data_IF_014140654461
#
_entry.id   IF_014140654461
#
_cell.length_a   1.000
_cell.length_b   1.000
_cell.length_c   1.000
_cell.angle_alpha   90.00
_cell.angle_beta   90.00
_cell.angle_gamma   90.00
#
_symmetry.space_group_name_H-M   'P 1'
#
loop_
_entity.id
_entity.type
_entity.pdbx_description
1 polymer ?
#
# COMPACT_ATOMS: atom_id res chain seq x y z
N UNK A 1 -35.10 30.90 -35.81
CA UNK A 1 -34.53 29.72 -34.55
C UNK A 1 -34.11 29.73 -33.41
N UNK A 2 -34.41 29.33 -32.21
CA UNK A 2 -34.10 29.35 -30.83
C UNK A 2 -32.06 28.63 -31.49
N UNK A 3 -31.11 29.36 -30.25
CA UNK A 3 -30.06 29.29 -30.35
C UNK A 3 -29.78 28.40 -29.57
N UNK A 4 -29.44 26.71 -29.59
CA UNK A 4 -30.14 26.12 -28.51
C UNK A 4 -28.62 26.69 -27.99
N UNK A 5 -28.54 26.71 -26.52
CA UNK A 5 -27.13 27.13 -25.39
C UNK A 5 -26.15 26.12 -26.17
N UNK A 6 -24.82 26.58 -26.05
CA UNK A 6 -23.70 26.18 -26.13
C UNK A 6 -23.45 24.75 -25.25
N UNK A 7 -23.79 23.77 -25.24
CA UNK A 7 -23.16 22.52 -24.61
C UNK A 7 -21.78 23.07 -24.18
N UNK A 8 -22.04 23.13 -21.96
CA UNK A 8 -20.95 23.30 -21.54
C UNK A 8 -20.05 22.18 -21.51
N UNK A 9 -19.14 21.83 -22.17
CA UNK A 9 -17.91 20.89 -22.22
C UNK A 9 -17.80 21.07 -20.97
N UNK A 10 -17.91 19.50 -20.46
CA UNK A 10 -17.77 18.84 -19.14
C UNK A 10 -16.50 18.75 -19.03
N UNK A 11 -15.72 18.97 -18.48
CA UNK A 11 -14.10 18.69 -18.51
C UNK A 11 -13.46 18.15 -17.60
N UNK A 12 -13.84 17.00 -17.05
CA UNK A 12 -13.44 16.13 -15.99
C UNK A 12 -11.54 15.97 -15.85
N UNK A 13 -11.01 16.59 -14.97
CA UNK A 13 -9.60 16.35 -14.80
C UNK A 13 -9.12 14.94 -14.41
N UNK A 14 -7.80 14.40 -14.86
CA UNK A 14 -7.39 13.43 -14.90
C UNK A 14 -7.46 12.94 -13.66
N UNK A 15 -6.94 13.70 -12.58
CA UNK A 15 -7.11 13.32 -11.00
C UNK A 15 -8.72 13.03 -10.79
N UNK A 16 -9.30 13.82 -11.23
CA UNK A 16 -11.28 13.26 -11.01
C UNK A 16 -11.52 12.08 -11.47
N UNK A 17 -10.87 11.76 -12.75
CA UNK A 17 -11.67 10.73 -13.55
C UNK A 17 -10.97 9.26 -12.85
N UNK A 18 -9.64 9.32 -12.21
CA UNK A 18 -9.32 8.65 -10.92
C UNK A 18 -9.99 8.47 -10.12
N UNK A 19 -10.50 8.97 -9.46
CA UNK A 19 -11.36 9.24 -8.18
C UNK A 19 -12.51 9.05 -8.51
N UNK A 20 -13.48 9.01 -8.99
CA UNK A 20 -14.02 8.87 -9.83
C UNK A 20 -14.20 6.90 -10.24
N UNK A 21 -13.25 6.51 -10.79
CA UNK A 21 -12.92 5.15 -11.33
C UNK A 21 -13.24 4.25 -9.81
N UNK A 22 -12.11 4.89 -9.14
CA UNK A 22 -11.46 3.96 -7.51
C UNK A 22 -13.09 4.41 -6.60
N UNK A 23 -13.69 5.16 -6.43
CA UNK A 23 -14.99 5.31 -5.61
C UNK A 23 -15.75 4.17 -6.28
N UNK A 24 -16.08 4.22 -7.61
CA UNK A 24 -16.84 2.80 -8.41
C UNK A 24 -16.27 1.48 -8.01
N UNK A 25 -14.90 1.21 -8.14
CA UNK A 25 -14.84 0.25 -7.51
C UNK A 25 -14.95 -0.50 -6.35
N UNK A 26 -14.73 0.81 -5.23
CA UNK A 26 -14.77 0.43 -3.83
C UNK A 26 -16.95 0.42 -3.43
N UNK A 27 -17.47 0.54 -4.60
CA UNK A 27 -18.84 0.69 -4.07
C UNK A 27 -19.04 -0.46 -4.96
N UNK A 28 -18.55 -0.67 -6.00
CA UNK A 28 -18.93 -2.41 -6.31
C UNK A 28 -18.50 -4.04 -5.16
N UNK A 29 -17.35 -3.43 -4.33
CA UNK A 29 -16.84 -4.27 -3.49
C UNK A 29 -17.80 -4.32 -2.45
N UNK A 30 -18.39 -3.58 -2.18
CA UNK A 30 -19.57 -3.41 -1.25
C UNK A 30 -21.20 -3.83 -1.52
N UNK A 31 -21.18 -3.96 -2.91
CA UNK A 31 -21.74 -4.61 -3.18
C UNK A 31 -22.03 -6.18 -3.58
N UNK A 32 -20.51 -6.51 -3.69
CA UNK A 32 -20.74 -7.89 -4.43
C UNK A 32 -20.03 -8.86 -3.18
N UNK A 33 -19.38 -8.10 -2.10
CA UNK A 33 -18.63 -9.11 -0.93
C UNK A 33 -19.27 -8.48 0.53
N UNK A 34 -19.52 -9.49 1.61
CA UNK A 34 -20.03 -9.18 2.86
C UNK A 34 -19.91 -9.18 3.67
N UNK A 35 -18.03 -9.50 3.92
CA UNK A 35 -17.20 -9.08 4.64
C UNK A 35 -15.21 -8.24 3.85
N UNK A 36 -15.90 -7.06 3.01
CA UNK A 36 -14.41 -6.49 2.71
C UNK A 36 -13.89 -5.89 3.81
N UNK A 37 -12.71 -5.90 3.53
CA UNK A 37 -11.49 -5.03 4.59
C UNK A 37 -10.44 -4.53 3.83
N UNK A 38 -10.54 -3.11 4.31
CA UNK A 38 -9.57 -2.00 3.47
C UNK A 38 -8.01 -2.08 4.54
N UNK A 39 -7.08 -2.80 3.64
CA UNK A 39 -5.57 -3.03 4.07
C UNK A 39 -4.98 -1.21 4.61
N UNK A 40 -4.55 -1.21 5.82
CA UNK A 40 -4.56 0.48 5.97
C UNK A 40 -2.72 -0.45 6.96
N UNK A 41 -1.87 0.00 6.10
CA UNK A 41 -0.17 0.46 6.44
C UNK A 41 0.07 1.78 7.03
N UNK A 42 -0.69 2.41 6.93
CA UNK A 42 -0.54 4.16 7.51
C UNK A 42 0.46 5.00 6.39
N UNK A 43 0.47 4.31 5.02
CA UNK A 43 1.48 4.48 3.79
C UNK A 43 0.67 5.70 2.83
N UNK A 44 0.93 5.97 2.19
CA UNK A 44 0.26 7.45 1.27
C UNK A 44 -0.70 7.03 0.73
N UNK A 45 -0.47 5.72 -0.38
CA UNK A 45 -1.51 4.97 -1.21
C UNK A 45 -2.91 4.32 0.09
N UNK A 46 -2.23 4.09 1.44
CA UNK A 46 -3.49 3.60 2.31
C UNK A 46 -4.57 4.48 2.58
N UNK A 47 -3.90 5.98 2.84
CA UNK A 47 -4.43 6.90 3.47
C UNK A 47 -5.39 7.68 2.35
N UNK A 48 -4.93 7.65 0.88
CA UNK A 48 -5.62 8.26 -0.36
C UNK A 48 -6.66 7.25 -0.67
N UNK A 49 -6.48 5.42 0.10
CA UNK A 49 -7.60 4.73 0.05
C UNK A 49 -8.48 5.30 1.29
N UNK A 50 -8.19 5.26 2.00
CA UNK A 50 -9.31 5.96 2.96
C UNK A 50 -10.00 6.95 2.97
N UNK A 51 -9.56 8.15 2.38
CA UNK A 51 -9.78 8.91 1.97
C UNK A 51 -11.18 8.83 0.97
N UNK A 52 -10.93 8.04 -0.17
CA UNK A 52 -11.56 7.83 -1.17
C UNK A 52 -12.80 6.98 -1.10
N UNK A 53 -12.42 6.25 0.16
CA UNK A 53 -13.50 5.44 0.72
C UNK A 53 -14.69 6.17 1.47
N UNK A 54 -13.96 7.45 2.56
CA UNK A 54 -15.11 8.54 2.69
C UNK A 54 -15.83 9.59 2.02
N UNK A 55 -15.37 9.35 0.91
CA UNK A 55 -15.98 10.40 -0.42
C UNK A 55 -17.09 9.68 -1.16
N UNK A 56 -16.14 8.21 -1.15
CA UNK A 56 -17.17 7.21 -2.03
C UNK A 56 -18.75 6.80 -1.16
N UNK A 57 -18.77 6.76 0.24
CA UNK A 57 -20.31 6.63 1.10
C UNK A 57 -20.49 7.77 1.40
N UNK A 58 -19.88 8.57 1.08
CA UNK A 58 -20.78 10.46 1.52
C UNK A 58 -21.84 10.31 1.32
N UNK A 59 -22.93 10.86 1.91
CA UNK A 59 -23.53 10.55 3.45
C UNK A 59 -23.21 10.10 4.61
N UNK A 60 -23.18 8.61 3.89
CA UNK A 60 -22.60 7.58 5.06
C UNK A 60 -21.87 6.84 5.83
N UNK A 61 -21.53 5.85 6.86
CA UNK A 61 -20.73 5.52 7.15
C UNK A 61 -19.47 5.07 6.68
N UNK A 62 -18.24 5.73 6.83
CA UNK A 62 -17.11 4.59 6.84
C UNK A 62 -17.65 2.86 6.79
N UNK A 63 -17.34 2.41 5.36
CA UNK A 63 -18.27 1.20 5.28
C UNK A 63 -16.96 -0.02 6.07
N UNK A 64 -15.85 0.13 5.80
CA UNK A 64 -14.29 -0.89 6.02
C UNK A 64 -14.18 -0.94 7.61
N UNK A 65 -13.46 -2.15 8.01
CA UNK A 65 -12.63 -2.30 9.37
C UNK A 65 -11.31 -2.00 8.36
N UNK A 66 -10.18 -1.33 9.20
CA UNK A 66 -8.85 -1.33 8.69
C UNK A 66 -8.21 -2.23 9.30
N UNK A 67 -7.57 -3.17 8.12
CA UNK A 67 -6.42 -4.60 8.42
C UNK A 67 -5.14 -3.98 8.72
N UNK A 68 -4.47 -3.85 9.79
CA UNK A 68 -3.11 -3.82 9.58
C UNK A 68 -2.33 -5.08 9.92
N UNK A 69 -1.26 -5.23 9.66
CA UNK A 69 -0.41 -6.07 9.31
C UNK A 69 0.62 -5.65 9.99
N UNK A 70 1.01 -5.38 11.55
CA UNK A 70 2.16 -5.34 12.55
C UNK A 70 3.39 -5.96 12.18
N UNK A 71 4.44 -5.40 11.63
CA UNK A 71 5.51 -6.52 11.62
C UNK A 71 6.33 -6.47 12.83
N UNK A 72 5.99 -5.51 13.24
CA UNK A 72 7.49 -5.37 14.69
C UNK A 72 8.38 -4.53 14.59
N UNK A 73 8.65 -4.27 13.50
CA UNK A 73 9.81 -3.77 12.76
C UNK A 73 9.37 -2.54 12.06
N UNK A 74 7.96 -2.08 11.88
CA UNK A 74 7.69 -0.75 11.49
C UNK A 74 8.02 0.40 12.03
N UNK A 75 7.98 1.51 11.23
CA UNK A 75 9.03 3.01 11.75
C UNK A 75 7.44 3.61 12.92
N UNK A 76 7.71 3.46 14.03
CA UNK A 76 7.38 4.68 15.21
C UNK A 76 6.42 5.42 14.86
N UNK A 77 6.92 6.47 14.15
CA UNK A 77 6.12 7.46 13.32
C UNK A 77 5.14 6.77 12.42
N UNK A 78 5.25 5.88 11.94
CA UNK A 78 3.98 5.61 11.44
C UNK A 78 3.15 4.75 11.85
N UNK A 79 3.01 4.16 12.73
CA UNK A 79 2.52 3.85 13.64
C UNK A 79 1.40 4.65 14.58
N UNK A 80 2.31 5.70 15.42
CA UNK A 80 1.55 7.06 15.81
C UNK A 80 0.76 7.51 15.15
N UNK A 81 1.10 7.37 14.25
CA UNK A 81 0.16 7.97 12.87
C UNK A 81 -0.98 7.33 12.17
N UNK A 82 -0.83 5.91 12.34
CA UNK A 82 -2.12 5.39 12.22
C UNK A 82 -2.93 5.56 13.12
N UNK A 83 -2.44 5.06 14.57
CA UNK A 83 -3.38 5.25 15.64
C UNK A 83 -4.04 6.45 15.95
N UNK A 84 -3.71 7.73 15.75
CA UNK A 84 -4.07 9.02 15.61
C UNK A 84 -5.37 9.41 14.18
N UNK A 85 -4.95 8.62 13.15
CA UNK A 85 -5.73 8.46 12.19
C UNK A 85 -7.13 8.06 12.43
N UNK A 86 -6.75 7.16 12.75
CA UNK A 86 -7.75 5.86 13.47
C UNK A 86 -9.10 6.17 14.07
N UNK A 87 -8.30 6.61 15.35
CA UNK A 87 -9.15 7.42 16.31
C UNK A 87 -10.40 8.63 15.65
N UNK A 88 -9.51 9.82 14.84
CA UNK A 88 -9.69 10.60 14.55
C UNK A 88 -11.15 10.79 13.66
N UNK A 89 -10.66 9.78 12.54
CA UNK A 89 -12.04 8.92 11.50
C UNK A 89 -13.19 7.99 12.40
N UNK A 90 -13.00 7.40 13.17
CA UNK A 90 -13.46 6.53 14.12
C UNK A 90 -14.01 5.52 13.50
N UNK A 91 -13.03 4.72 12.40
CA UNK A 91 -13.22 3.69 12.00
C UNK A 91 -13.05 2.24 13.01
N UNK A 92 -12.80 0.93 12.36
CA UNK A 92 -12.57 -0.32 13.01
C UNK A 92 -11.26 -0.19 12.88
N UNK A 93 -10.29 -0.67 13.75
CA UNK A 93 -8.85 -1.02 13.45
C UNK A 93 -8.42 -2.37 13.92
N UNK A 94 -7.94 -3.42 13.28
CA UNK A 94 -7.79 -4.22 13.28
C UNK A 94 -6.45 -4.45 13.47
N UNK A 95 -5.90 -5.30 14.45
CA UNK A 95 -3.85 -5.48 14.21
C UNK A 95 -4.00 -6.94 14.53
N UNK A 96 -3.25 -7.17 13.53
CA UNK A 96 -2.38 -8.70 13.66
C UNK A 96 -0.98 -8.72 13.72
N UNK A 97 -0.56 -9.55 14.44
CA UNK A 97 1.06 -8.86 14.98
C UNK A 97 1.44 -10.38 13.89
N UNK A 98 2.72 -9.92 13.01
CA UNK A 98 3.74 -10.94 12.78
C UNK A 98 4.13 -11.75 13.90
N UNK A 99 4.63 -11.58 14.89
CA UNK A 99 5.13 -12.31 16.16
C UNK A 99 4.53 -12.78 16.75
N UNK A 100 3.23 -13.08 16.80
CA UNK A 100 2.13 -14.34 17.13
C UNK A 100 2.12 -14.92 16.45
N UNK A 101 2.24 -14.77 15.29
CA UNK A 101 2.29 -16.13 14.46
C UNK A 101 3.72 -16.76 14.00
N UNK A 102 4.66 -15.75 14.49
CA UNK A 102 5.97 -16.77 14.85
C UNK A 102 6.26 -17.31 15.98
N UNK A 103 5.40 -16.92 17.16
CA UNK A 103 5.43 -17.75 18.71
C UNK A 103 4.17 -18.84 17.97
N UNK A 104 3.49 -18.94 17.19
CA UNK A 104 2.28 -20.20 17.23
C UNK A 104 3.15 -21.15 16.03
N UNK A 105 4.29 -20.98 15.62
CA UNK A 105 4.81 -21.73 14.73
C UNK A 105 4.65 -21.44 13.31
N UNK A 106 3.73 -20.67 12.68
CA UNK A 106 2.95 -20.39 11.43
C UNK A 106 4.08 -20.39 10.70
N UNK A 107 5.27 -19.81 11.37
CA UNK A 107 6.11 -19.07 9.88
C UNK A 107 7.49 -18.82 11.04
N UNK A 108 9.02 -18.40 10.39
CA UNK A 108 9.86 -18.49 11.01
C UNK A 108 10.57 -16.89 10.64
N UNK A 109 11.61 -16.27 11.72
CA UNK A 109 11.97 -15.12 11.33
C UNK A 109 13.12 -15.41 10.60
N UNK A 110 13.61 -14.07 9.55
CA UNK A 110 14.41 -14.41 8.97
C UNK A 110 15.67 -14.40 9.68
N UNK A 111 16.67 -15.05 9.32
CA UNK A 111 17.79 -14.77 10.05
C UNK A 111 19.23 -13.50 8.82
N UNK A 112 19.40 -12.66 9.81
CA UNK A 112 20.77 -11.83 9.17
C UNK A 112 21.07 -10.51 9.50
N UNK A 113 21.84 -10.05 8.51
CA UNK A 113 22.15 -8.58 9.23
C UNK A 113 20.88 -7.38 8.89
N UNK A 114 19.76 -7.95 8.13
CA UNK A 114 18.80 -7.37 8.07
C UNK A 114 17.71 -7.85 7.31
N UNK A 115 17.29 -8.94 8.43
CA UNK A 115 16.07 -9.59 8.59
C UNK A 115 15.00 -8.85 8.12
N UNK A 116 14.02 -9.37 6.97
CA UNK A 116 13.12 -9.31 6.75
C UNK A 116 11.99 -9.98 7.21
N UNK A 117 10.27 -9.12 7.81
CA UNK A 117 9.41 -9.88 8.22
C UNK A 117 8.26 -10.38 6.74
N UNK A 118 8.59 -9.75 5.67
CA UNK A 118 7.74 -9.43 4.57
C UNK A 118 7.42 -11.19 3.88
N UNK A 119 7.55 -12.37 4.87
CA UNK A 119 7.31 -13.99 4.19
C UNK A 119 6.54 -13.76 5.54
N UNK A 120 6.95 -13.86 6.60
CA UNK A 120 5.98 -13.56 7.76
C UNK A 120 4.79 -12.95 7.59
N UNK A 121 4.78 -11.89 6.86
CA UNK A 121 3.60 -10.76 6.89
C UNK A 121 2.47 -11.44 5.88
N UNK A 122 2.96 -12.01 5.05
CA UNK A 122 2.26 -13.22 3.90
C UNK A 122 1.17 -14.40 4.88
N UNK A 123 1.70 -14.91 5.79
CA UNK A 123 1.13 -15.81 6.58
C UNK A 123 0.16 -15.53 7.60
N UNK A 124 0.49 -14.20 8.20
CA UNK A 124 -0.02 -13.19 9.25
C UNK A 124 -1.17 -12.68 8.49
N UNK A 125 -1.19 -12.30 7.62
CA UNK A 125 -2.39 -11.92 6.56
C UNK A 125 -3.37 -12.90 6.18
N UNK A 126 -2.76 -14.02 5.65
CA UNK A 126 -3.74 -14.91 5.24
C UNK A 126 -4.45 -15.76 6.80
N UNK A 127 -3.77 -15.71 7.65
CA UNK A 127 -4.83 -16.17 8.84
C UNK A 127 -5.75 -15.30 9.30
N UNK A 128 -5.79 -14.04 9.03
CA UNK A 128 -6.51 -12.77 9.44
C UNK A 128 -7.43 -12.83 8.80
N UNK A 129 -7.31 -13.22 7.47
CA UNK A 129 -8.60 -13.07 6.83
C UNK A 129 -9.16 -14.52 6.66
N UNK A 130 -8.81 -15.45 7.18
CA UNK A 130 -9.32 -16.66 7.21
C UNK A 130 -10.44 -16.72 8.45
N UNK A 131 -9.51 -15.74 9.51
CA UNK A 131 -10.39 -15.86 10.46
C UNK A 131 -11.27 -14.82 10.89
N UNK A 132 -11.32 -13.69 10.46
CA UNK A 132 -12.23 -12.53 10.13
C UNK A 132 -13.27 -12.93 8.79
N UNK A 133 -13.22 -14.34 8.10
CA UNK A 133 -13.66 -14.36 6.94
C UNK A 133 -13.98 -13.64 6.16
N UNK A 134 -12.65 -12.30 5.68
CA UNK A 134 -12.97 -11.41 4.70
C UNK A 134 -13.02 -12.02 3.42
N UNK A 135 -13.85 -11.48 2.73
CA UNK A 135 -13.62 -12.20 1.14
C UNK A 135 -13.46 -11.27 0.32
N UNK A 136 -13.12 -10.04 0.64
CA UNK A 136 -12.60 -9.01 -0.31
C UNK A 136 -11.84 -7.85 0.82
N UNK A 137 -10.19 -8.37 0.01
CA UNK A 137 -9.05 -7.19 0.69
C UNK A 137 -8.84 -5.89 -0.04
N UNK A 138 -9.55 -4.83 0.13
CA UNK A 138 -9.01 -3.82 -0.68
C UNK A 138 -7.84 -3.60 -0.38
N UNK A 139 -6.59 -3.15 -1.09
CA UNK A 139 -5.36 -2.69 -1.42
C UNK A 139 -4.43 -1.65 -2.08
N UNK A 140 -3.91 -0.48 -1.64
CA UNK A 140 -3.29 0.64 -2.01
C UNK A 140 -2.39 0.17 -3.59
N UNK A 141 -1.87 -0.94 -4.09
CA UNK A 141 -1.59 -1.33 -5.18
C UNK A 141 -1.50 -0.84 -6.33
N UNK A 142 -0.19 -0.73 -6.80
CA UNK A 142 -0.38 0.25 -8.37
C UNK A 142 -0.03 -0.40 -9.90
N UNK A 143 -0.30 -0.42 -10.90
CA UNK A 143 0.39 -0.80 -11.96
C UNK A 143 1.89 -0.33 -11.85
N UNK A 144 1.71 0.60 -11.68
CA UNK A 144 3.43 1.91 -11.86
C UNK A 144 4.31 1.39 -11.18
N UNK A 145 4.09 0.91 -9.82
CA UNK A 145 5.19 0.30 -9.05
C UNK A 145 5.93 -0.49 -9.28
N UNK A 146 5.44 -1.66 -10.21
CA UNK A 146 6.47 -2.72 -10.33
C UNK A 146 5.53 -3.67 -11.57
N UNK A 147 6.31 -4.15 -12.13
CA UNK A 147 6.16 -5.17 -13.71
C UNK A 147 4.76 -6.06 -13.52
N UNK A 148 5.44 -7.00 -11.82
CA UNK A 148 4.39 -8.14 -11.77
C UNK A 148 2.77 -7.62 -11.44
N UNK A 149 2.71 -6.30 -10.89
CA UNK A 149 1.40 -5.75 -10.70
C UNK A 149 0.42 -5.20 -11.76
N UNK A 150 1.40 -4.99 -12.65
CA UNK A 150 0.84 -4.69 -14.26
C UNK A 150 -0.16 -5.56 -14.86
N UNK A 151 -0.29 -6.99 -14.44
CA UNK A 151 -0.81 -8.04 -15.02
C UNK A 151 -2.07 -8.53 -14.08
N UNK A 152 -2.17 -7.86 -12.71
CA UNK A 152 -3.08 -7.80 -12.01
C UNK A 152 -4.25 -7.03 -12.72
N UNK A 153 -5.60 -7.60 -12.06
CA UNK A 153 -6.93 -6.63 -12.42
C UNK A 153 -7.31 -6.04 -10.82
N UNK A 154 -8.32 -5.49 -11.66
CA UNK A 154 -9.02 -4.42 -9.75
C UNK A 154 -9.83 -5.60 -9.20
N UNK A 155 -10.34 -6.92 -9.44
CA UNK A 155 -10.38 -7.78 -8.61
C UNK A 155 -9.47 -8.74 -9.61
N UNK A 156 -8.58 -8.67 -8.46
CA UNK A 156 -7.90 -9.86 -8.27
C UNK A 156 -7.96 -11.52 -7.35
N UNK A 157 -8.49 -12.11 -8.54
CA UNK A 157 -8.96 -13.95 -8.18
C UNK A 157 -7.83 -14.20 -7.18
N UNK A 158 -8.00 -14.66 -5.71
CA UNK A 158 -7.11 -15.87 -4.99
C UNK A 158 -7.81 -17.01 -5.01
N UNK A 159 -7.09 -18.37 -5.16
CA UNK A 159 -7.84 -19.59 -4.51
C UNK A 159 -7.90 -19.60 -3.05
N UNK A 160 -8.14 -20.81 -2.97
CA UNK A 160 -8.03 -21.51 -1.65
C UNK A 160 -7.13 -21.00 -0.64
N UNK A 161 -6.20 -21.46 -1.37
CA UNK A 161 -4.68 -21.25 -0.46
C UNK A 161 -4.44 -19.40 -0.37
N UNK A 162 -4.93 -18.39 -1.06
CA UNK A 162 -4.40 -17.22 -0.88
C UNK A 162 -3.61 -16.96 -2.13
N UNK A 163 -3.39 -18.12 -3.28
CA UNK A 163 -2.71 -18.04 -4.35
C UNK A 163 -3.03 -16.57 -5.69
N UNK A 164 -2.46 -16.19 -6.34
CA UNK A 164 -3.06 -15.57 -7.52
C UNK A 164 -3.40 -16.36 -8.47
N UNK A 165 -4.41 -16.37 -8.94
CA UNK A 165 -5.05 -17.64 -10.04
C UNK A 165 -5.29 -17.03 -11.26
N UNK A 166 -4.30 -16.55 -12.45
CA UNK A 166 -4.29 -15.49 -13.52
C UNK A 166 -4.90 -16.54 -14.59
N UNK A 167 -5.41 -17.83 -14.46
CA UNK A 167 -6.45 -18.63 -15.53
C UNK A 167 -7.45 -18.15 -15.42
N UNK A 168 -8.24 -18.29 -13.70
CA UNK A 168 -9.36 -17.89 -13.38
C UNK A 168 -9.67 -16.29 -13.27
N UNK A 169 -9.20 -15.19 -13.53
CA UNK A 169 -9.35 -14.27 -13.36
C UNK A 169 -9.76 -13.82 -14.66
N UNK A 170 -11.03 -13.24 -14.31
CA UNK A 170 -12.46 -12.86 -15.14
C UNK A 170 -11.74 -11.27 -15.98
N UNK A 171 -12.43 -11.12 -17.25
CA UNK A 171 -11.87 -9.97 -17.97
C UNK A 171 -12.74 -8.86 -17.26
N UNK A 172 -12.32 -7.40 -17.08
CA UNK A 172 -13.13 -6.75 -16.73
C UNK A 172 -13.24 -5.65 -17.59
N UNK A 173 -13.71 -5.76 -18.68
CA UNK A 173 -14.67 -4.71 -19.85
C UNK A 173 -15.88 -4.39 -19.70
N UNK A 174 -15.24 -2.97 -19.72
CA UNK A 174 -16.27 -1.71 -19.71
C UNK A 174 -16.34 -1.57 -18.12
N UNK A 175 -15.39 -1.93 -17.37
CA UNK A 175 -15.47 -2.02 -15.99
C UNK A 175 -16.96 -2.84 -15.17
N UNK A 176 -16.87 -3.98 -15.72
CA UNK A 176 -17.88 -5.13 -15.26
C UNK A 176 -17.32 -5.57 -14.22
N UNK A 177 -17.35 -5.96 -13.06
CA UNK A 177 -16.76 -6.54 -12.35
C UNK A 177 -17.47 -8.01 -11.89
N UNK A 178 -16.90 -8.70 -11.03
CA UNK A 178 -17.45 -10.17 -11.18
C UNK A 178 -16.60 -10.98 -9.76
N UNK A 179 -17.27 -10.77 -8.94
CA UNK A 179 -17.11 -11.11 -7.56
C UNK A 179 -17.24 -12.61 -7.37
N UNK A 180 -17.73 -13.06 -8.10
CA UNK A 180 -18.24 -14.71 -8.04
C UNK A 180 -16.92 -15.50 -7.30
N UNK A 181 -17.33 -15.73 -5.90
CA UNK A 181 -16.13 -16.86 -5.49
C UNK A 181 -16.53 -18.18 -4.84
N UNK A 182 -15.87 -19.06 -4.72
CA UNK A 182 -15.94 -20.46 -3.85
C UNK A 182 -15.85 -20.60 -2.22
N UNK A 183 -16.57 -21.08 -1.91
CA UNK A 183 -15.63 -21.23 -0.42
C UNK A 183 -14.24 -20.99 -0.16
N UNK A 184 -13.49 -20.38 0.30
CA UNK A 184 -11.89 -20.68 0.94
C UNK A 184 -11.52 -19.36 -0.49
N UNK A 185 -12.00 -18.97 -1.50
CA UNK A 185 -11.76 -18.09 -2.00
C UNK A 185 -11.72 -16.69 -1.46
N UNK A 186 -11.45 -15.53 -1.81
CA UNK A 186 -11.21 -14.51 -1.46
C UNK A 186 -10.43 -13.43 -3.01
N UNK A 187 -11.29 -12.34 -2.83
CA UNK A 187 -10.43 -11.11 -3.70
C UNK A 187 -9.44 -10.29 -3.64
N UNK A 188 -8.03 -10.00 -3.71
CA UNK A 188 -7.75 -8.79 -3.82
C UNK A 188 -7.99 -7.65 -4.38
N UNK A 189 -8.36 -6.52 -4.27
CA UNK A 189 -8.86 -5.30 -4.93
C UNK A 189 -8.11 -4.21 -4.62
N UNK A 190 -7.88 -3.64 -5.52
CA UNK A 190 -6.88 -2.80 -6.00
C UNK A 190 -7.59 -1.35 -6.61
N UNK A 191 -8.19 -0.54 -6.26
CA UNK A 191 -8.94 0.76 -6.55
C UNK A 191 -8.06 1.48 -7.06
N UNK A 192 -6.72 1.50 -6.65
CA UNK A 192 -5.84 2.58 -6.94
C UNK A 192 -4.79 2.15 -8.54
N UNK A 193 -5.03 0.95 -8.49
CA UNK A 193 -4.53 0.13 -9.62
C UNK A 193 -4.35 0.88 -11.31
N UNK A 194 -4.80 2.07 -11.63
CA UNK A 194 -4.44 2.87 -13.08
C UNK A 194 -4.03 4.33 -12.57
N UNK A 195 -3.51 4.41 -11.22
CA UNK A 195 -2.63 5.76 -10.42
C UNK A 195 -1.31 5.61 -10.34
N UNK A 196 -0.46 6.60 -10.68
CA UNK A 196 0.78 6.87 -10.58
C UNK A 196 0.94 7.40 -9.23
N UNK A 197 2.76 7.09 -8.77
CA UNK A 197 2.89 7.61 -7.45
C UNK A 197 2.57 9.35 -7.35
N UNK A 198 2.76 10.01 -8.88
CA UNK A 198 2.37 11.54 -8.88
C UNK A 198 1.29 11.76 -8.95
N UNK A 199 0.31 10.68 -9.06
CA UNK A 199 -1.30 11.04 -9.09
C UNK A 199 -1.55 10.65 -7.36
N UNK A 200 -1.08 9.79 -6.28
CA UNK A 200 -1.04 9.80 -5.29
C UNK A 200 -0.54 10.79 -4.57
N UNK A 201 0.50 11.96 -4.79
CA UNK A 201 0.92 12.88 -4.47
C UNK A 201 0.17 13.86 -4.64
N UNK A 202 -0.39 14.12 -5.71
CA UNK A 202 -1.09 15.22 -6.36
C UNK A 202 -2.55 15.44 -5.74
N UNK A 203 -3.10 13.85 -4.85
CA UNK A 203 -4.40 14.01 -4.39
C UNK A 203 -4.47 14.25 -3.27
N UNK A 204 -3.04 13.51 -2.20
CA UNK A 204 -2.94 14.15 -1.15
C UNK A 204 -2.77 16.06 -0.85
N UNK A 205 -2.10 16.34 -1.99
CA UNK A 205 -2.16 17.94 -2.04
C UNK A 205 -3.69 18.41 -1.81
N UNK A 206 -4.39 18.00 -3.00
CA UNK A 206 -5.68 18.63 -3.30
C UNK A 206 -6.44 18.21 -2.43
N UNK A 207 -6.66 17.21 -1.72
CA UNK A 207 -7.50 17.15 -0.47
C UNK A 207 -6.93 17.58 0.98
N UNK A 208 -5.71 17.94 0.75
CA UNK A 208 -4.69 18.27 1.56
C UNK A 208 -4.99 17.39 3.13
N UNK A 209 -4.49 16.01 2.90
CA UNK A 209 -4.16 14.98 3.31
C UNK A 209 -2.86 15.24 4.66
N UNK A 210 -3.50 15.11 5.96
CA UNK A 210 -2.32 14.48 6.65
C UNK A 210 -1.34 12.91 5.79
N UNK A 211 0.05 13.62 6.39
CA UNK A 211 0.77 12.22 6.14
C UNK A 211 1.86 12.03 7.18
N UNK A 212 2.05 11.11 7.42
CA UNK A 212 3.33 10.63 8.62
C UNK A 212 4.53 11.66 7.96
N UNK A 213 5.19 11.50 8.95
CA UNK A 213 6.65 12.92 9.31
C UNK A 213 7.92 12.29 8.53
N UNK A 214 7.83 11.08 8.27
CA UNK A 214 9.10 10.11 8.15
C UNK A 214 8.91 10.57 5.62
N UNK A 215 7.96 10.96 5.38
CA UNK A 215 7.56 11.58 4.44
C UNK A 215 8.67 12.78 3.89
N UNK A 216 9.28 13.06 4.58
CA UNK A 216 9.29 14.88 4.67
C UNK A 216 11.06 15.11 5.11
N UNK A 217 11.12 15.59 4.71
CA UNK A 217 13.51 15.41 4.62
C UNK A 217 13.08 15.94 6.35
N UNK A 218 14.26 15.07 6.94
CA UNK A 218 14.77 15.37 8.33
C UNK A 218 16.26 14.44 8.58
N UNK A 219 16.46 15.31 9.73
CA UNK A 219 17.89 14.36 9.56
C UNK A 219 17.46 13.09 10.74
N UNK A 220 18.48 11.97 9.66
CA UNK A 220 18.48 10.39 10.53
C UNK A 220 19.73 9.82 10.71
N UNK A 221 20.04 9.25 11.27
CA UNK A 221 20.56 8.00 11.13
C UNK A 221 20.41 7.20 10.57
N UNK A 222 21.84 6.16 9.29
CA UNK A 222 21.83 5.80 8.49
C UNK A 222 22.77 5.16 7.91
N UNK A 223 22.93 3.76 7.47
CA UNK A 223 24.23 3.23 6.83
C UNK A 223 23.60 2.71 5.62
N UNK A 224 24.75 2.71 4.98
CA UNK A 224 24.54 2.85 3.26
C UNK A 224 24.98 1.21 3.44
N UNK A 225 24.09 0.55 2.68
CA UNK A 225 24.24 -1.10 2.34
C UNK A 225 23.99 -0.87 1.11
N UNK A 226 24.73 -1.64 -0.07
CA UNK A 226 24.97 -1.93 -1.65
C UNK A 226 24.16 -0.73 -1.86
N UNK A 227 24.48 0.83 -1.50
CA UNK A 227 23.63 1.47 -1.85
C UNK A 227 22.23 1.84 -1.97
N UNK A 228 21.79 1.36 -0.61
CA UNK A 228 20.56 1.77 0.24
C UNK A 228 20.77 2.23 1.01
N UNK A 229 20.37 3.02 1.72
CA UNK A 229 20.63 4.22 3.12
C UNK A 229 19.30 3.81 3.61
N UNK A 230 19.79 2.36 4.54
CA UNK A 230 18.66 1.65 5.43
C UNK A 230 18.90 2.87 6.95
N UNK A 231 17.59 3.20 7.53
CA UNK A 231 17.85 3.49 8.89
C UNK A 231 18.53 2.84 10.19
N UNK A 232 18.68 3.47 11.18
CA UNK A 232 19.31 2.91 12.55
C UNK A 232 18.30 2.57 12.88
N UNK A 233 18.03 1.12 13.50
CA UNK A 233 17.20 0.27 14.14
C UNK A 233 17.71 -0.68 15.15
N UNK A 234 16.84 -0.87 15.39
CA UNK A 234 17.54 -2.40 16.71
C UNK A 234 17.28 -3.47 16.22
N UNK A 235 16.95 -4.00 14.70
CA UNK A 235 16.95 -5.28 13.91
C UNK A 235 18.32 -5.32 13.16
N UNK A 236 18.44 -4.55 12.86
CA UNK A 236 19.75 -4.02 11.92
C UNK A 236 20.67 -4.28 12.39
N UNK A 237 21.82 -5.21 12.02
CA UNK A 237 23.01 -5.75 11.87
C UNK A 237 24.27 -4.95 11.16
N UNK A 238 25.35 -4.07 12.43
CA UNK A 238 26.12 -3.28 11.23
C UNK A 238 26.90 -4.12 10.68
N UNK A 239 27.49 -4.65 9.31
CA UNK A 239 28.28 -5.32 8.81
C UNK A 239 30.06 -4.68 9.06
N UNK A 240 31.01 -5.66 8.96
CA UNK A 240 32.49 -5.18 9.50
C UNK A 240 32.92 -3.95 8.32
N UNK A 241 33.31 -3.09 8.84
CA UNK A 241 33.44 -1.67 8.40
C UNK A 241 32.20 -0.84 7.94
N UNK A 242 30.94 -1.07 8.22
CA UNK A 242 29.36 -0.16 8.34
C UNK A 242 29.87 0.73 9.28
N UNK A 243 29.45 2.15 9.49
CA UNK A 243 29.33 2.98 10.36
C UNK A 243 27.82 3.65 9.74
N UNK A 244 26.82 4.06 10.99
CA UNK A 244 25.99 5.19 11.01
C UNK A 244 26.44 6.59 10.89
N UNK A 245 26.08 6.83 9.62
CA UNK A 245 25.90 8.63 9.42
C UNK A 245 24.60 9.40 9.48
N UNK A 246 24.82 10.39 9.99
CA UNK A 246 23.72 11.72 10.23
C UNK A 246 23.39 11.80 8.53
N UNK A 247 22.46 12.05 8.36
CA UNK A 247 21.82 12.55 6.60
C UNK A 247 20.82 13.31 6.75
N UNK A 248 20.42 13.65 5.73
CA UNK A 248 19.14 14.17 5.87
C UNK A 248 18.47 13.28 4.84
N UNK A 249 17.57 13.28 5.44
CA UNK A 249 17.03 12.16 4.22
C UNK A 249 15.57 12.38 4.60
N UNK A 250 14.91 11.64 3.57
CA UNK A 250 13.35 11.30 3.22
C UNK A 250 13.17 9.94 2.61
N UNK A 251 11.58 9.68 3.46
CA UNK A 251 11.19 7.97 2.74
C UNK A 251 10.38 8.10 1.23
N UNK A 252 10.57 7.68 0.44
CA UNK A 252 9.17 7.38 -0.46
C UNK A 252 8.30 6.62 -0.44
N UNK A 253 8.75 5.40 0.59
CA UNK A 253 7.63 3.91 0.67
C UNK A 253 7.77 4.21 2.69
N UNK A 254 6.16 3.41 3.43
CA UNK A 254 6.96 2.93 3.85
C UNK A 254 6.39 1.47 4.06
N UNK A 255 7.19 1.05 5.26
CA UNK A 255 7.28 -0.42 5.66
C UNK A 255 8.07 -0.62 6.70
N UNK A 256 9.00 -1.83 6.50
CA UNK A 256 9.80 -2.52 7.54
C UNK A 256 11.01 -1.44 7.77
N UNK A 257 11.51 -1.56 8.68
CA UNK A 257 13.15 -0.52 9.19
C UNK A 257 14.25 -0.66 8.34
N UNK A 258 14.39 -2.90 8.74
CA UNK A 258 15.18 -3.07 7.63
C UNK A 258 15.43 -3.56 6.35
N UNK A 259 14.13 -3.51 5.60
CA UNK A 259 14.38 -3.51 4.00
C UNK A 259 13.92 -2.18 3.08
N UNK A 260 13.36 -1.08 4.21
CA UNK A 260 12.93 0.03 3.59
C UNK A 260 14.17 0.82 3.58
N UNK A 261 14.32 1.18 2.50
CA UNK A 261 15.68 2.26 1.96
C UNK A 261 15.09 3.77 2.05
N UNK A 262 15.62 4.70 2.40
CA UNK A 262 15.72 6.21 2.26
C UNK A 262 15.71 6.89 1.44
N UNK A 263 16.14 7.95 1.07
CA UNK A 263 16.50 9.23 -0.45
C UNK A 263 17.04 10.28 0.49
N UNK A 264 18.26 10.67 0.13
CA UNK A 264 18.74 12.17 0.33
C UNK A 264 17.88 12.92 -0.36
N UNK A 265 16.75 13.88 0.58
CA UNK A 265 16.11 15.04 -0.06
C UNK A 265 16.44 16.04 0.95
N UNK A 266 16.25 17.44 0.45
CA UNK A 266 15.84 18.15 1.23
C UNK A 266 13.94 18.95 1.25
N UNK A 267 13.46 18.27 0.57
CA UNK A 267 12.04 18.50 0.39
C UNK A 267 11.05 18.20 1.66
N UNK A 268 10.81 19.61 2.06
CA UNK A 268 10.22 19.66 3.51
C UNK A 268 8.64 19.76 3.50
N UNK A 269 8.24 20.11 1.99
CA UNK A 269 7.18 20.15 1.99
C UNK A 269 6.42 19.82 0.90
N UNK A 270 5.01 18.95 0.55
CA UNK A 270 4.12 18.47 -0.35
C UNK A 270 4.34 19.23 -1.95
N UNK A 271 4.41 19.98 -2.33
CA UNK A 271 5.05 20.70 -3.36
C UNK A 271 6.47 20.04 -3.68
N UNK A 272 7.52 20.42 -2.91
CA UNK A 272 9.00 19.99 -2.67
C UNK A 272 9.12 18.46 -3.59
N UNK A 273 8.12 17.58 -2.59
CA UNK A 273 8.32 16.31 -2.44
C UNK A 273 7.66 15.89 -4.06
N UNK A 274 6.16 16.68 -4.59
CA UNK A 274 5.90 16.19 -6.16
C UNK A 274 7.02 16.46 -6.92
N UNK A 275 7.52 18.01 -6.96
CA UNK A 275 8.75 18.23 -8.07
C UNK A 275 10.01 17.14 -7.59
N UNK A 276 10.15 16.79 -6.90
CA UNK A 276 11.40 15.23 -6.51
C UNK A 276 10.64 14.24 -7.66
N UNK A 277 9.68 14.21 -7.38
CA UNK A 277 9.03 13.34 -7.68
C UNK A 277 8.66 12.99 -9.19
N UNK A 278 8.41 14.34 -9.49
CA UNK A 278 8.12 14.37 -10.83
C UNK A 278 9.81 14.38 -11.89
N UNK A 279 10.73 14.62 -11.29
CA UNK A 279 12.37 14.67 -11.67
C UNK A 279 12.99 13.04 -11.60
N UNK A 280 12.34 12.41 -10.48
CA UNK A 280 13.10 10.92 -10.17
C UNK A 280 13.27 9.77 -11.46
N UNK A 281 14.64 9.72 -11.64
CA UNK A 281 14.76 8.86 -12.79
C UNK A 281 14.62 7.24 -12.52
N UNK A 282 14.27 7.03 -10.83
CA UNK A 282 14.45 5.87 -10.41
C UNK A 282 12.63 5.84 -9.81
N UNK A 283 11.88 4.13 -9.64
CA UNK A 283 11.01 4.70 -9.59
C UNK A 283 10.77 4.01 -8.08
N UNK A 284 9.43 4.18 -6.87
CA UNK A 284 9.39 4.54 -5.92
C UNK A 284 9.92 2.91 -5.87
N UNK A 285 9.57 1.86 -5.77
CA UNK A 285 10.58 0.69 -5.41
C UNK A 285 11.88 0.34 -5.78
N UNK A 286 12.32 1.21 -6.19
CA UNK A 286 13.85 1.03 -6.69
C UNK A 286 14.69 1.20 -5.15
N UNK A 287 14.34 1.75 -4.24
CA UNK A 287 15.05 1.89 -3.01
C UNK A 287 14.67 0.93 -2.10
N UNK A 288 13.91 -0.24 -2.03
CA UNK A 288 14.10 -1.21 -1.11
C UNK A 288 14.66 -2.25 -1.58
N UNK A 289 15.24 -2.66 -0.23
CA UNK A 289 16.55 -3.35 -0.46
C UNK A 289 15.84 -4.90 -0.60
N UNK A 290 14.85 -5.17 -0.20
CA UNK A 290 14.14 -6.90 -0.33
C UNK A 290 13.79 -6.95 -1.63
N UNK A 291 13.31 -5.79 -2.76
CA UNK A 291 13.36 -6.40 -4.27
C UNK A 291 14.19 -6.14 -4.58
N UNK A 292 15.43 -5.76 -4.43
CA UNK A 292 16.63 -6.02 -4.98
C UNK A 292 17.11 -7.20 -5.15
N UNK A 293 17.13 -8.25 -4.25
CA UNK A 293 17.21 -9.76 -3.64
C UNK A 293 17.32 -10.20 -4.93
N UNK A 294 16.10 -10.18 -5.88
CA UNK A 294 16.01 -11.03 -7.19
C UNK A 294 14.87 -10.32 -8.15
N UNK A 295 15.14 -10.55 -9.43
CA UNK A 295 14.17 -9.66 -10.51
C UNK A 295 12.63 -10.52 -10.44
N UNK A 296 12.25 -11.58 -9.96
CA UNK A 296 11.26 -12.30 -9.80
C UNK A 296 10.52 -12.24 -8.36
N UNK A 297 11.21 -11.62 -7.17
CA UNK A 297 10.72 -11.34 -6.02
C UNK A 297 9.63 -11.20 -6.28
N UNK A 298 8.44 -10.40 -6.42
CA UNK A 298 7.54 -9.71 -6.26
C UNK A 298 6.35 -10.68 -7.07
N UNK A 299 7.11 -11.75 -8.06
CA UNK A 299 6.37 -12.72 -8.53
C UNK A 299 5.79 -13.93 -7.17
N UNK A 300 7.19 -14.01 -7.08
CA UNK A 300 7.22 -15.21 -6.14
C UNK A 300 6.44 -14.67 -5.02
N UNK A 301 6.40 -13.46 -4.32
CA UNK A 301 5.57 -12.86 -3.25
C UNK A 301 3.84 -13.11 -3.68
N UNK A 302 3.57 -13.31 -4.87
CA UNK A 302 2.14 -13.44 -5.28
C UNK A 302 2.03 -14.72 -5.30
N UNK A 303 2.79 -15.60 -5.82
CA UNK A 303 2.55 -16.91 -5.87
C UNK A 303 2.40 -17.38 -3.92
N UNK A 304 3.43 -16.46 -3.05
CA UNK A 304 3.23 -16.95 -2.01
C UNK A 304 1.83 -16.80 -1.15
N UNK A 305 1.03 -15.92 -2.08
CA UNK A 305 -0.43 -15.29 -1.14
C UNK A 305 -0.22 -13.56 -0.80
N UNK A 306 0.67 -12.65 -1.14
CA UNK A 306 1.34 -11.03 -0.59
C UNK A 306 0.49 -10.49 -2.14
N UNK A 307 0.44 -9.45 -1.99
CA UNK A 307 0.10 -8.05 -2.16
C UNK A 307 0.72 -7.58 -3.42
#
# INVERSE_FOLDING_TARGET
>A
MPILPAMSSYNITHLAQLEHEAAFVMREVTAQFERPVLMFSGGKDSLAMVRLAQKAFWPGRFPFSLLHIDTGHNFPETLEFRDALVRRIGARLIVRQVEDSIKAGRTAEEKGPNPSRNAAQTVTLLDALAEFKFDAALGGARRDEEKARAKERFFSHRDEFGQWDPKNQRPELWNLFNGRRHPGEHFRVFPLSNWTEMDVWQYIARENLDIPLIYFSHDREVVNRDGVLLAKSPYLTLLDGERYEKRRVRFRTVGDMTCTGAVESTAGTLPEIIQEVATARMGERGTRADDRRSDTAMEDRKKAGYF
#
